data_IF_142193775634
#
_entry.id   IF_142193775634
#
_cell.length_a   1.000
_cell.length_b   1.000
_cell.length_c   1.000
_cell.angle_alpha   90.00
_cell.angle_beta   90.00
_cell.angle_gamma   90.00
#
_symmetry.space_group_name_H-M   'P 1'
#
loop_
_entity.id
_entity.type
_entity.pdbx_description
1 polymer ?
#
# COMPACT_ATOMS: atom_id res chain seq x y z
N UNK A 1 -18.66 13.67 29.91
CA UNK A 1 -19.60 13.26 28.75
C UNK A 1 -18.80 12.91 27.75
N UNK A 2 -18.57 11.37 27.12
CA UNK A 2 -17.99 11.12 26.31
C UNK A 2 -18.59 11.55 24.89
N UNK A 3 -18.07 12.69 24.33
CA UNK A 3 -18.79 13.15 23.50
C UNK A 3 -17.99 12.45 22.13
N UNK A 4 -18.75 10.97 21.85
CA UNK A 4 -18.84 10.11 20.97
C UNK A 4 -18.57 10.19 19.25
N UNK A 5 -17.42 10.65 19.47
CA UNK A 5 -16.61 10.71 17.70
C UNK A 5 -15.50 9.68 18.03
N UNK A 6 -15.59 8.94 16.36
CA UNK A 6 -14.92 8.03 16.17
C UNK A 6 -12.94 8.62 16.16
N UNK A 7 -12.19 7.20 16.97
CA UNK A 7 -10.70 8.02 16.27
C UNK A 7 -10.38 8.37 14.94
N UNK A 8 -9.85 9.40 14.42
CA UNK A 8 -9.34 9.27 12.98
C UNK A 8 -8.34 8.36 12.45
N UNK A 9 -8.10 7.22 12.97
CA UNK A 9 -7.15 5.99 12.65
C UNK A 9 -8.31 4.93 11.90
N UNK A 10 -9.33 4.97 12.57
CA UNK A 10 -10.53 4.10 12.56
C UNK A 10 -11.19 4.77 10.91
N UNK A 11 -11.23 6.37 11.02
CA UNK A 11 -11.87 6.86 9.77
C UNK A 11 -11.00 7.21 8.82
N UNK A 12 -9.64 6.86 9.27
CA UNK A 12 -9.03 6.97 7.78
C UNK A 12 -8.54 5.29 7.28
N UNK A 13 -8.95 4.54 7.78
CA UNK A 13 -8.92 2.89 7.78
C UNK A 13 -10.38 2.94 6.92
N UNK A 14 -12.00 3.49 7.42
CA UNK A 14 -12.77 3.55 6.81
C UNK A 14 -12.15 3.88 5.09
N UNK A 15 -11.69 4.97 5.27
CA UNK A 15 -11.84 5.41 3.69
C UNK A 15 -11.18 4.48 2.90
N UNK A 16 -9.56 4.26 3.19
CA UNK A 16 -8.84 3.22 2.83
C UNK A 16 -9.34 2.22 2.35
N UNK A 17 -10.70 1.61 2.66
CA UNK A 17 -11.41 0.30 2.75
C UNK A 17 -12.18 0.58 1.78
N UNK A 18 -12.79 1.46 1.54
CA UNK A 18 -14.13 2.30 0.07
C UNK A 18 -12.86 2.49 -1.17
N UNK A 19 -12.04 2.84 -0.40
CA UNK A 19 -10.64 3.39 -1.77
C UNK A 19 -10.26 2.03 -2.69
N UNK A 20 -10.53 0.73 -1.70
CA UNK A 20 -9.81 -0.87 -2.37
C UNK A 20 -11.19 -1.80 -2.54
N UNK A 21 -12.15 -0.86 -1.91
CA UNK A 21 -13.41 -1.67 -2.25
C UNK A 21 -13.97 -0.77 -4.10
N UNK A 22 -13.37 0.44 -4.31
CA UNK A 22 -13.67 0.73 -5.82
C UNK A 22 -12.79 0.30 -6.75
N UNK A 23 -11.66 -0.04 -6.26
CA UNK A 23 -10.43 -0.72 -7.30
C UNK A 23 -10.85 -1.91 -7.63
N UNK A 24 -11.41 -2.69 -6.67
CA UNK A 24 -12.37 -4.28 -6.61
C UNK A 24 -13.64 -4.00 -7.58
N UNK A 25 -14.33 -3.32 -7.33
CA UNK A 25 -15.27 -3.11 -7.89
C UNK A 25 -14.75 -2.40 -9.56
N UNK A 26 -14.17 -1.74 -9.74
CA UNK A 26 -13.78 -1.70 -11.40
C UNK A 26 -13.43 -2.71 -11.97
N UNK A 27 -12.52 -3.58 -11.40
CA UNK A 27 -12.26 -5.02 -11.84
C UNK A 27 -12.79 -5.82 -12.04
N UNK A 28 -13.90 -6.07 -11.13
CA UNK A 28 -15.24 -6.84 -11.42
C UNK A 28 -16.42 -6.72 -12.51
N UNK A 29 -16.22 -5.16 -12.30
CA UNK A 29 -16.89 -5.16 -13.43
C UNK A 29 -17.04 -4.93 -15.02
N UNK A 30 -16.03 -5.66 -15.07
CA UNK A 30 -15.45 -6.22 -17.12
C UNK A 30 -14.60 -7.31 -17.10
N UNK A 31 -14.78 -8.00 -18.01
CA UNK A 31 -14.41 -9.20 -18.00
C UNK A 31 -12.42 -8.87 -19.06
N UNK A 32 -11.42 -9.15 -18.48
CA UNK A 32 -10.64 -8.56 -19.08
C UNK A 32 -9.22 -10.09 -18.67
N UNK A 33 -7.93 -10.48 -19.82
CA UNK A 33 -7.09 -11.09 -19.30
C UNK A 33 -5.81 -10.63 -19.01
N UNK A 34 -5.42 -9.44 -19.27
CA UNK A 34 -4.40 -8.22 -18.85
C UNK A 34 -4.84 -7.45 -17.84
N UNK A 35 -4.51 -7.23 -16.33
CA UNK A 35 -4.60 -5.95 -15.67
C UNK A 35 -3.64 -5.30 -15.60
N UNK A 36 -3.43 -3.92 -16.22
CA UNK A 36 -2.49 -2.70 -15.78
C UNK A 36 -2.56 -1.24 -14.71
N UNK A 37 -2.19 -1.68 -13.74
CA UNK A 37 -2.32 -0.61 -12.73
C UNK A 37 -1.37 0.22 -12.78
N UNK A 38 -1.27 1.58 -12.60
CA UNK A 38 -0.27 2.68 -12.02
C UNK A 38 -1.08 3.89 -11.52
N UNK A 39 0.49 4.71 -10.98
CA UNK A 39 0.33 5.69 -10.98
C UNK A 39 0.20 5.58 -8.79
N UNK A 40 -0.22 6.62 -8.38
CA UNK A 40 -0.38 6.62 -7.00
C UNK A 40 -1.71 7.68 -6.68
N UNK A 41 -1.73 7.47 -5.01
CA UNK A 41 -2.85 8.04 -4.56
C UNK A 41 -2.03 9.61 -3.82
N UNK A 42 -2.49 10.28 -3.18
CA UNK A 42 -2.11 11.89 -1.96
C UNK A 42 -2.00 10.95 -0.75
N UNK A 43 -0.57 11.29 -0.44
CA UNK A 43 -0.52 10.42 0.69
C UNK A 43 -1.33 11.39 1.70
N UNK A 44 -1.57 10.43 3.03
CA UNK A 44 -2.48 11.07 4.07
C UNK A 44 -2.30 12.08 5.12
N UNK A 45 -0.63 12.47 5.04
CA UNK A 45 -0.43 13.41 5.45
C UNK A 45 -0.95 14.83 4.88
N UNK A 46 -0.66 14.85 3.53
CA UNK A 46 -1.06 15.63 2.70
C UNK A 46 -3.02 15.83 2.92
N UNK A 47 -3.75 15.10 2.99
CA UNK A 47 -5.17 15.18 3.05
C UNK A 47 -5.23 15.68 4.40
N UNK A 48 -4.53 15.21 5.34
CA UNK A 48 -5.22 15.80 6.46
C UNK A 48 -4.83 16.96 6.90
N UNK A 49 -3.80 17.68 6.14
CA UNK A 49 -2.97 18.37 6.36
C UNK A 49 -4.41 20.04 5.56
N UNK A 50 -4.64 19.58 4.77
CA UNK A 50 -5.52 20.47 3.65
C UNK A 50 -7.14 20.24 4.97
N UNK A 51 -7.16 19.25 5.01
CA UNK A 51 -8.24 19.01 6.24
C UNK A 51 -8.39 20.18 7.30
N UNK A 52 -7.20 19.92 7.84
CA UNK A 52 -7.15 20.85 9.42
C UNK A 52 -6.67 22.60 8.73
N UNK A 53 -6.01 22.73 7.84
CA UNK A 53 -6.25 24.18 7.89
C UNK A 53 -7.46 24.63 6.85
N UNK A 54 -8.49 23.83 6.29
CA UNK A 54 -9.72 24.00 6.19
C UNK A 54 -10.41 24.14 7.27
N UNK A 55 -10.72 23.18 8.26
CA UNK A 55 -10.99 23.23 9.68
C UNK A 55 -10.93 24.11 10.43
N UNK A 56 -10.18 24.73 10.97
CA UNK A 56 -9.47 25.35 12.17
C UNK A 56 -9.10 27.01 11.71
N UNK A 57 -9.09 26.93 10.35
CA UNK A 57 -9.36 28.62 9.28
C UNK A 57 -10.24 28.89 9.27
N UNK A 58 -11.40 28.21 9.30
CA UNK A 58 -12.78 28.17 8.56
C UNK A 58 -13.28 29.82 9.59
N UNK A 59 -13.41 31.25 8.99
CA UNK A 59 -13.82 31.95 9.98
C UNK A 59 -15.47 31.99 10.43
N UNK A 60 -16.00 31.37 9.94
CA UNK A 60 -17.79 31.27 10.44
C UNK A 60 -17.91 29.43 11.18
N UNK A 61 -17.26 29.06 11.31
CA UNK A 61 -17.54 27.74 12.13
C UNK A 61 -15.79 27.14 12.17
N UNK A 62 -14.86 27.50 13.28
CA UNK A 62 -13.71 26.66 13.41
C UNK A 62 -13.86 25.41 14.59
N UNK A 63 -13.60 24.69 13.64
CA UNK A 63 -13.55 23.65 14.22
C UNK A 63 -12.38 22.70 14.64
N UNK A 64 -12.44 21.70 16.35
CA UNK A 64 -11.05 20.98 16.56
C UNK A 64 -10.95 19.91 15.65
N UNK A 65 -10.01 19.63 15.33
CA UNK A 65 -9.39 18.61 14.45
C UNK A 65 -9.53 17.23 15.03
N UNK A 66 -9.36 16.93 16.33
CA UNK A 66 -9.52 15.73 16.94
C UNK A 66 -10.63 15.26 17.44
N UNK A 67 -11.51 15.64 16.98
CA UNK A 67 -12.77 14.27 17.50
C UNK A 67 -13.76 14.77 15.93
N UNK A 68 -13.43 13.30 15.52
CA UNK A 68 -14.59 13.05 14.03
C UNK A 68 -16.15 12.68 14.37
N UNK A 69 -16.52 14.24 14.50
CA UNK A 69 -18.24 13.69 14.42
C UNK A 69 -18.79 13.30 12.80
N UNK A 70 -19.58 12.86 12.09
CA UNK A 70 -20.39 12.52 11.06
C UNK A 70 -20.19 13.79 10.02
N UNK A 71 -20.30 15.35 10.63
CA UNK A 71 -20.10 15.99 9.72
C UNK A 71 -18.49 16.41 9.11
N UNK A 72 -17.49 16.05 10.34
CA UNK A 72 -15.83 16.15 9.59
C UNK A 72 -15.59 14.73 9.26
N UNK A 73 -16.40 13.76 9.17
CA UNK A 73 -15.68 12.82 8.43
C UNK A 73 -16.39 12.86 6.98
N UNK A 74 -17.24 13.17 6.95
CA UNK A 74 -17.99 13.47 5.65
C UNK A 74 -17.15 14.78 4.56
N UNK A 75 -16.63 15.33 5.46
CA UNK A 75 -15.76 16.55 4.95
C UNK A 75 -14.33 15.82 4.62
N UNK A 76 -13.53 15.41 5.58
CA UNK A 76 -12.41 14.36 5.14
C UNK A 76 -12.56 13.57 3.90
N UNK A 77 -13.98 12.93 3.75
CA UNK A 77 -13.82 11.92 2.87
C UNK A 77 -14.03 12.44 1.56
N UNK A 78 -14.98 13.68 1.03
CA UNK A 78 -14.74 14.67 0.20
C UNK A 78 -13.57 15.38 -0.12
N UNK A 79 -13.03 15.90 0.60
CA UNK A 79 -11.64 16.43 0.75
C UNK A 79 -10.15 14.71 -0.19
N UNK A 80 -10.81 13.66 0.77
CA UNK A 80 -9.81 12.86 0.04
C UNK A 80 -10.22 12.38 -1.52
N UNK A 81 -11.53 11.96 -1.84
CA UNK A 81 -12.08 11.83 -2.94
C UNK A 81 -11.27 13.05 -4.04
N UNK A 82 -11.82 14.35 -3.32
CA UNK A 82 -11.20 15.39 -4.02
C UNK A 82 -9.98 15.02 -4.89
N UNK A 83 -9.02 15.03 -3.83
CA UNK A 83 -7.57 14.94 -4.53
C UNK A 83 -7.26 13.83 -5.37
N UNK A 84 -7.92 12.40 -4.85
CA UNK A 84 -7.56 11.35 -5.04
C UNK A 84 -8.57 10.63 -6.59
N UNK A 85 -7.93 9.99 -7.65
CA UNK A 85 -8.86 10.41 -9.17
C UNK A 85 -8.57 8.77 -9.53
N UNK A 86 -9.66 7.56 -9.59
CA UNK A 86 -8.80 6.44 -10.26
C UNK A 86 -9.76 6.19 -11.47
N UNK A 87 -9.28 6.54 -12.98
CA UNK A 87 -9.49 6.60 -13.83
C UNK A 87 -9.75 4.70 -14.33
N UNK A 88 -9.97 4.23 -15.48
CA UNK A 88 -9.74 3.33 -16.22
C UNK A 88 -10.06 2.91 -17.56
N UNK A 89 -10.00 2.25 -18.30
CA UNK A 89 -9.96 2.24 -19.44
C UNK A 89 -9.86 0.57 -19.79
N UNK A 90 -10.30 0.14 -21.47
CA UNK A 90 -10.43 -1.31 -21.59
C UNK A 90 -9.82 -1.14 -22.96
N UNK A 91 -8.73 -2.32 -23.34
CA UNK A 91 -8.39 -1.80 -24.63
C UNK A 91 -8.22 -3.41 -25.38
N UNK A 92 -8.57 -3.65 -26.06
CA UNK A 92 -8.52 -5.23 -27.23
C UNK A 92 -7.32 -4.84 -28.19
N UNK A 93 -6.24 -5.73 -27.26
CA UNK A 93 -4.75 -6.33 -28.54
C UNK A 93 -4.76 -7.08 -29.17
N UNK A 94 -4.27 -7.58 -30.13
CA UNK A 94 -4.92 -8.23 -31.26
C UNK A 94 -3.37 -8.67 -31.58
N UNK A 95 -2.50 -10.01 -31.37
CA UNK A 95 -1.35 -10.58 -31.89
C UNK A 95 -1.02 -11.90 -33.12
N UNK A 96 -0.53 -11.35 -33.90
CA UNK A 96 -0.19 -12.95 -34.29
C UNK A 96 0.48 -14.16 -33.71
N UNK A 97 0.34 -15.09 -33.45
CA UNK A 97 1.15 -15.96 -32.73
C UNK A 97 1.40 -16.85 -33.40
N UNK A 98 3.07 -17.23 -34.15
CA UNK A 98 3.67 -18.30 -34.99
C UNK A 98 3.70 -19.21 -34.09
N UNK A 99 2.78 -20.54 -34.08
CA UNK A 99 2.95 -21.95 -33.48
C UNK A 99 3.63 -22.90 -34.59
N UNK A 100 4.79 -23.55 -33.80
CA UNK A 100 5.62 -24.55 -34.99
C UNK A 100 5.21 -25.79 -34.58
N UNK A 101 4.72 -26.55 -35.28
CA UNK A 101 4.19 -28.07 -35.08
C UNK A 101 5.08 -28.98 -36.30
N UNK A 102 5.30 -30.11 -35.53
CA UNK A 102 5.56 -31.62 -36.38
C UNK A 102 4.59 -31.59 -37.11
N UNK A 103 4.34 -32.18 -37.94
CA UNK A 103 3.84 -32.71 -39.31
C UNK A 103 3.18 -34.18 -39.18
N UNK A 104 4.12 -34.85 -38.40
CA UNK A 104 4.34 -36.48 -38.41
C UNK A 104 5.50 -37.15 -39.23
N UNK A 105 5.46 -36.10 -40.08
CA UNK A 105 6.38 -36.46 -41.04
C UNK A 105 8.26 -35.92 -40.82
N UNK A 106 8.60 -35.49 -39.56
CA UNK A 106 9.29 -34.60 -39.02
C UNK A 106 9.67 -33.49 -39.88
N UNK A 107 9.02 -32.91 -40.69
CA UNK A 107 8.99 -31.38 -41.18
C UNK A 107 8.07 -30.40 -39.91
N UNK A 108 8.52 -28.83 -40.15
CA UNK A 108 7.90 -28.41 -38.71
C UNK A 108 6.96 -27.37 -40.03
N UNK A 109 5.76 -27.16 -39.35
CA UNK A 109 4.78 -26.55 -40.18
C UNK A 109 4.62 -24.90 -39.14
N UNK A 110 4.64 -24.09 -39.92
CA UNK A 110 4.29 -22.67 -38.99
C UNK A 110 2.89 -22.44 -38.95
N UNK A 111 2.08 -22.14 -38.15
CA UNK A 111 0.84 -22.04 -38.84
C UNK A 111 0.76 -20.96 -37.51
N UNK A 112 0.29 -19.80 -38.35
CA UNK A 112 0.08 -18.24 -37.65
C UNK A 112 -1.62 -18.31 -36.98
N UNK A 113 -1.26 -18.45 -35.79
CA UNK A 113 -2.89 -17.98 -35.18
C UNK A 113 -2.86 -16.27 -33.98
N UNK A 114 -3.82 -16.09 -34.74
CA UNK A 114 -4.41 -14.68 -34.33
C UNK A 114 -4.98 -14.62 -32.65
N UNK A 115 -4.54 -14.55 -31.39
CA UNK A 115 -5.04 -14.09 -30.39
C UNK A 115 -5.15 -12.73 -29.97
N UNK A 116 -6.48 -12.61 -29.19
CA UNK A 116 -6.91 -11.11 -28.72
C UNK A 116 -6.90 -11.10 -27.65
N UNK A 117 -6.39 -10.19 -26.58
CA UNK A 117 -6.38 -9.83 -25.20
C UNK A 117 -7.30 -8.98 -25.23
N UNK A 118 -8.00 -8.91 -23.76
CA UNK A 118 -8.48 -7.72 -23.53
C UNK A 118 -7.61 -7.28 -22.18
N UNK A 119 -7.28 -6.06 -21.87
CA UNK A 119 -6.59 -5.21 -21.60
C UNK A 119 -7.55 -4.43 -20.52
N UNK A 120 -7.32 -4.47 -19.04
CA UNK A 120 -8.31 -3.67 -18.32
C UNK A 120 -6.78 -2.60 -17.71
N UNK A 121 -6.92 -1.53 -18.02
CA UNK A 121 -5.97 -0.15 -17.65
C UNK A 121 -6.50 0.72 -16.30
N UNK A 122 -6.15 0.73 -15.51
CA UNK A 122 -6.74 1.45 -13.83
C UNK A 122 -5.67 2.23 -13.85
N UNK A 123 -5.54 3.37 -13.60
CA UNK A 123 -4.85 4.73 -13.24
C UNK A 123 -5.35 5.46 -12.32
N UNK A 124 -4.28 5.74 -11.25
CA UNK A 124 -4.37 6.64 -9.60
C UNK A 124 -3.69 8.01 -10.14
N UNK A 125 -4.01 8.72 -10.03
CA UNK A 125 -3.78 9.99 -10.01
C UNK A 125 -4.42 10.90 -8.62
N UNK A 126 -3.88 11.96 -8.41
CA UNK A 126 -3.88 12.58 -7.08
C UNK A 126 -3.23 14.29 -7.43
N UNK A 127 -4.28 15.23 -6.93
CA UNK A 127 -4.24 16.83 -6.18
C UNK A 127 -3.08 16.59 -5.17
N UNK A 128 -2.03 17.47 -5.77
CA UNK A 128 -1.15 18.14 -4.31
C UNK A 128 -1.67 19.18 -3.48
N UNK A 129 -0.91 19.22 -2.11
CA UNK A 129 -1.87 20.44 -1.16
C UNK A 129 -1.84 21.36 -2.12
N UNK A 130 -1.08 21.93 -2.71
CA UNK A 130 -0.65 23.07 -3.07
C UNK A 130 -2.12 23.38 -4.31
N UNK A 131 -2.40 22.60 -5.16
CA UNK A 131 -3.66 22.93 -5.97
C UNK A 131 -4.49 22.27 -5.53
N UNK A 132 -4.74 22.01 -4.27
CA UNK A 132 -5.97 21.74 -3.34
C UNK A 132 -6.29 23.00 -2.34
N UNK A 133 -5.33 23.96 -2.21
CA UNK A 133 -5.02 24.87 -1.70
C UNK A 133 -5.75 26.31 -2.72
N UNK A 134 -5.33 26.06 -3.75
CA UNK A 134 -5.47 26.94 -4.83
C UNK A 134 -7.36 26.74 -5.56
N UNK A 135 -7.81 25.49 -5.51
CA UNK A 135 -9.13 25.00 -5.40
C UNK A 135 -9.78 25.61 -4.18
N UNK A 136 -9.60 25.37 -2.99
CA UNK A 136 -10.19 26.12 -2.02
C UNK A 136 -10.21 27.55 -1.88
N UNK A 137 -8.76 28.28 -2.63
CA UNK A 137 -8.59 29.94 -2.41
C UNK A 137 -8.24 30.07 -1.11
N UNK A 138 -7.30 28.73 -0.76
CA UNK A 138 -6.58 29.35 0.22
C UNK A 138 -5.57 30.40 0.57
N UNK A 139 -5.70 31.17 1.56
CA UNK A 139 -5.34 32.78 1.87
C UNK A 139 -4.09 32.60 1.82
N UNK A 140 -2.83 33.86 1.56
CA UNK A 140 -1.49 33.54 2.27
C UNK A 140 -1.14 32.83 3.60
N UNK A 141 -2.07 33.41 4.42
CA UNK A 141 -1.69 32.58 5.92
C UNK A 141 -1.89 31.24 5.91
N UNK A 142 -2.90 30.68 5.24
CA UNK A 142 -3.69 29.63 5.16
C UNK A 142 -2.76 28.66 4.42
N UNK A 143 -1.93 29.34 3.46
CA UNK A 143 -0.77 28.17 2.46
C UNK A 143 0.30 28.45 3.73
N UNK A 144 0.64 29.19 3.91
CA UNK A 144 1.57 29.66 4.70
C UNK A 144 1.54 28.09 6.31
N UNK A 145 0.37 27.91 6.92
CA UNK A 145 0.39 27.37 7.89
C UNK A 145 0.05 25.49 6.79
N UNK A 146 -0.50 25.32 6.15
CA UNK A 146 -0.59 24.25 5.09
C UNK A 146 1.24 23.71 5.09
N UNK A 147 2.18 24.49 4.53
CA UNK A 147 3.34 24.13 4.29
C UNK A 147 4.35 23.71 5.79
N UNK A 148 4.20 24.69 6.74
CA UNK A 148 4.24 24.25 7.74
C UNK A 148 3.83 22.57 8.43
N UNK A 149 2.59 22.36 8.58
CA UNK A 149 1.88 20.87 8.89
C UNK A 149 2.84 20.18 7.62
N UNK A 150 3.25 20.34 6.60
CA UNK A 150 3.53 19.46 5.69
C UNK A 150 5.53 19.09 5.86
N UNK A 151 5.49 20.24 6.78
CA UNK A 151 7.56 19.98 7.23
C UNK A 151 7.40 18.56 7.49
N UNK A 152 9.39 17.92 7.28
CA UNK A 152 9.50 16.96 7.86
C UNK A 152 9.47 16.76 9.40
N UNK A 153 9.87 18.04 10.02
CA UNK A 153 9.58 18.11 11.92
C UNK A 153 8.36 17.65 12.19
N UNK A 154 7.30 17.31 11.76
CA UNK A 154 5.85 17.31 11.79
C UNK A 154 5.79 15.73 11.13
N UNK A 155 6.33 14.98 10.83
CA UNK A 155 6.21 13.54 10.67
C UNK A 155 5.91 12.61 11.81
N UNK A 156 6.08 12.84 12.90
CA UNK A 156 6.34 12.03 14.35
C UNK A 156 4.75 12.61 14.65
N UNK A 157 3.95 13.87 14.53
CA UNK A 157 2.79 14.73 14.61
C UNK A 157 1.68 13.62 14.00
N UNK A 158 2.13 13.72 13.10
CA UNK A 158 1.47 12.82 11.77
C UNK A 158 1.10 11.50 12.47
N UNK A 159 2.32 11.08 12.30
CA UNK A 159 2.78 9.40 12.13
C UNK A 159 2.00 8.92 13.66
N UNK A 160 1.70 10.19 14.71
CA UNK A 160 0.65 9.51 16.40
C UNK A 160 -0.53 9.93 15.70
N UNK A 161 -1.02 10.92 15.24
CA UNK A 161 -2.67 10.84 15.11
C UNK A 161 -3.21 10.02 13.73
N UNK A 162 -2.21 9.96 12.66
CA UNK A 162 -2.90 9.27 11.87
C UNK A 162 -2.89 7.70 11.53
N UNK A 163 -1.67 6.72 12.75
CA UNK A 163 -1.74 5.67 13.10
C UNK A 163 -1.62 5.27 14.41
N UNK A 164 -1.62 5.94 15.50
CA UNK A 164 -1.59 6.12 16.74
C UNK A 164 0.05 5.61 17.54
N UNK A 165 0.95 5.36 16.45
CA UNK A 165 2.43 5.24 16.27
C UNK A 165 3.02 6.43 17.01
N UNK A 166 3.62 6.11 18.38
CA UNK A 166 5.03 6.32 18.91
C UNK A 166 5.75 5.67 19.24
N UNK A 167 7.17 5.86 19.16
CA UNK A 167 8.32 5.37 19.20
C UNK A 167 9.07 4.80 17.65
N UNK A 168 9.95 4.45 18.14
CA UNK A 168 10.98 3.77 16.56
C UNK A 168 10.94 2.53 16.17
N UNK A 169 10.30 2.08 16.70
CA UNK A 169 9.52 0.52 16.55
C UNK A 169 8.63 0.70 14.95
N UNK A 170 7.60 2.01 15.50
CA UNK A 170 6.78 2.06 14.34
C UNK A 170 6.90 2.85 13.15
N UNK A 171 8.64 3.09 13.19
CA UNK A 171 9.13 4.41 12.06
C UNK A 171 8.31 3.46 10.40
N UNK A 172 8.68 1.87 10.32
CA UNK A 172 8.98 1.55 8.96
C UNK A 172 7.21 0.90 8.78
N UNK A 173 6.29 0.71 9.87
CA UNK A 173 4.91 0.93 10.09
C UNK A 173 4.22 2.35 9.21
N UNK A 174 4.41 3.14 9.65
CA UNK A 174 4.19 4.69 9.41
C UNK A 174 4.77 4.95 7.93
N UNK A 175 5.89 4.35 7.17
CA UNK A 175 6.00 4.72 5.88
C UNK A 175 5.52 3.70 5.08
N UNK A 176 5.48 2.58 5.64
CA UNK A 176 4.41 1.74 5.18
C UNK A 176 3.08 2.17 5.04
N UNK A 177 2.31 2.40 5.47
CA UNK A 177 0.79 3.33 5.93
C UNK A 177 0.89 4.47 5.08
N UNK A 178 1.68 5.47 4.80
CA UNK A 178 2.21 5.98 3.75
C UNK A 178 1.88 6.00 2.30
N UNK A 179 2.14 4.73 2.00
CA UNK A 179 1.86 4.01 0.73
C UNK A 179 0.95 3.31 0.46
N UNK A 180 -0.08 3.29 1.74
CA UNK A 180 -1.31 2.44 1.35
C UNK A 180 -2.04 3.15 0.12
N UNK A 181 -2.54 2.19 -0.65
CA UNK A 181 -3.43 3.09 -1.85
C UNK A 181 -2.72 2.93 -3.49
N UNK A 182 -1.29 3.08 -3.17
CA UNK A 182 -0.31 3.26 -4.27
C UNK A 182 -0.87 1.64 -5.02
N UNK A 183 -0.01 2.01 -6.42
CA UNK A 183 -0.79 0.63 -7.63
C UNK A 183 0.36 0.70 -8.24
N UNK A 184 0.46 -0.68 -8.80
CA UNK A 184 1.22 -0.94 -10.31
C UNK A 184 2.94 -1.42 -9.53
N UNK A 185 3.25 -0.52 -8.28
CA UNK A 185 4.37 -0.57 -7.76
C UNK A 185 6.14 -0.33 -8.55
N UNK A 186 5.79 0.79 -9.40
CA UNK A 186 6.68 1.31 -10.26
C UNK A 186 7.66 1.66 -9.01
N UNK A 187 7.80 2.72 -8.02
CA UNK A 187 8.17 3.27 -7.42
C UNK A 187 9.08 2.23 -6.24
N UNK A 188 8.94 1.06 -6.47
CA UNK A 188 9.26 0.17 -5.26
C UNK A 188 10.13 -0.53 -6.36
N UNK A 189 10.00 -1.38 -7.12
CA UNK A 189 10.87 -2.38 -8.14
C UNK A 189 11.69 -1.42 -8.77
N UNK A 190 10.98 -0.66 -9.56
CA UNK A 190 12.23 0.88 -9.87
C UNK A 190 13.13 1.22 -9.22
N UNK A 191 13.19 1.25 -8.16
CA UNK A 191 14.23 1.77 -7.44
C UNK A 191 15.23 0.06 -6.60
N UNK A 192 14.42 -0.77 -6.83
CA UNK A 192 15.43 -1.64 -6.34
C UNK A 192 16.12 -1.96 -7.37
N UNK A 193 15.83 -1.74 -8.43
CA UNK A 193 16.89 -2.03 -9.91
C UNK A 193 16.29 -2.55 -11.14
N UNK A 194 15.01 -3.03 -10.94
CA UNK A 194 14.21 -3.48 -12.28
C UNK A 194 13.70 -2.49 -13.28
N UNK A 195 14.10 -2.48 -14.71
CA UNK A 195 13.41 -2.61 -15.40
C UNK A 195 12.02 -2.16 -15.80
N UNK A 196 11.80 -3.32 -15.38
CA UNK A 196 10.11 -3.61 -15.60
C UNK A 196 9.54 -4.10 -14.67
N UNK A 197 8.35 -4.26 -14.74
CA UNK A 197 7.01 -5.31 -13.48
C UNK A 197 8.18 -6.31 -13.22
N UNK A 198 7.79 -6.65 -11.89
CA UNK A 198 8.25 -7.87 -11.49
C UNK A 198 6.99 -8.29 -10.62
N UNK A 199 7.15 -9.48 -9.78
CA UNK A 199 6.53 -9.71 -8.10
C UNK A 199 7.37 -8.48 -7.11
N UNK A 200 6.59 -7.51 -6.95
CA UNK A 200 7.23 -5.83 -5.82
C UNK A 200 6.91 -6.22 -4.12
N UNK A 201 6.42 -7.40 -3.69
CA UNK A 201 6.04 -7.22 -2.16
C UNK A 201 7.29 -7.35 -1.08
N UNK A 202 8.40 -8.01 -1.87
CA UNK A 202 9.66 -7.42 -1.18
C UNK A 202 10.71 -6.47 -1.63
N UNK A 203 10.45 -5.85 -2.76
CA UNK A 203 10.83 -4.63 -2.92
C UNK A 203 10.52 -3.72 -2.15
N UNK A 204 8.76 -3.40 -2.24
CA UNK A 204 7.86 -2.59 -1.43
C UNK A 204 8.71 -2.83 0.16
N UNK A 205 8.85 -4.13 1.00
CA UNK A 205 9.41 -4.15 2.41
C UNK A 205 10.76 -3.45 2.34
N UNK A 206 11.67 -3.65 0.99
CA UNK A 206 12.83 -3.16 1.22
C UNK A 206 12.95 -1.79 1.06
N UNK A 207 12.11 -1.25 0.08
CA UNK A 207 11.77 0.30 0.27
C UNK A 207 11.22 0.89 1.85
N UNK A 208 10.64 0.62 2.05
CA UNK A 208 10.15 0.94 3.01
C UNK A 208 11.61 0.94 4.40
N UNK A 209 12.15 0.16 4.85
CA UNK A 209 13.10 -0.43 4.95
C UNK A 209 14.00 0.72 4.69
N UNK A 210 14.52 1.00 3.71
CA UNK A 210 15.70 2.14 2.78
C UNK A 210 15.34 3.26 3.81
N UNK A 211 13.84 3.54 3.19
CA UNK A 211 13.59 4.83 3.51
C UNK A 211 13.49 4.96 5.78
N UNK A 212 13.54 4.27 5.95
CA UNK A 212 13.83 4.02 7.64
C UNK A 212 15.58 3.98 7.94
N UNK A 213 16.61 3.66 6.68
CA UNK A 213 17.34 3.93 6.86
C UNK A 213 18.00 2.32 7.83
N UNK A 214 16.98 1.43 7.69
CA UNK A 214 17.02 0.29 8.39
C UNK A 214 18.27 -1.06 7.31
N UNK A 215 17.97 -0.34 6.12
CA UNK A 215 19.60 -1.26 5.00
C UNK A 215 20.65 -0.98 5.45
N UNK A 216 21.16 0.69 5.49
CA UNK A 216 22.14 0.85 5.51
C UNK A 216 22.78 0.55 7.22
N UNK A 217 21.96 0.37 8.14
CA UNK A 217 22.27 -0.23 9.32
C UNK A 217 22.33 -1.57 9.55
N UNK A 218 21.76 -2.18 8.42
CA UNK A 218 22.05 -3.66 8.76
C UNK A 218 20.91 -4.36 9.79
N UNK A 219 19.93 -3.84 10.07
CA UNK A 219 18.60 -4.21 10.54
C UNK A 219 17.61 -5.22 9.85
N UNK A 220 17.45 -4.91 8.60
CA UNK A 220 16.75 -5.19 7.50
C UNK A 220 17.68 -5.34 6.14
N UNK A 221 17.56 -6.44 5.37
CA UNK A 221 18.03 -6.86 4.34
C UNK A 221 17.80 -5.78 3.31
N UNK A 222 18.32 -5.77 2.01
CA UNK A 222 17.78 -5.48 0.63
C UNK A 222 17.05 -6.66 0.34
N UNK A 223 16.30 -6.91 0.32
CA UNK A 223 15.47 -8.48 -0.85
C UNK A 223 14.36 -8.17 -1.89
N UNK A 224 14.56 -8.92 -3.15
CA UNK A 224 13.78 -8.94 -4.19
C UNK A 224 12.61 -10.30 -3.96
N UNK A 225 13.35 -11.21 -3.50
CA UNK A 225 12.99 -12.95 -3.28
C UNK A 225 12.32 -12.97 -1.67
N UNK A 226 11.37 -13.26 -1.25
CA UNK A 226 10.84 -13.23 -0.12
C UNK A 226 11.82 -14.63 0.90
N UNK A 227 12.07 -15.92 0.03
CA UNK A 227 12.84 -16.98 0.29
C UNK A 227 14.14 -16.57 0.98
N UNK A 228 14.92 -15.72 0.26
CA UNK A 228 16.06 -15.19 0.52
C UNK A 228 16.31 -14.10 2.09
N UNK A 229 14.99 -12.97 2.22
CA UNK A 229 14.45 -12.46 3.21
C UNK A 229 14.27 -13.51 4.32
N UNK A 230 13.73 -14.30 4.31
CA UNK A 230 13.32 -15.66 5.15
C UNK A 230 15.09 -16.50 5.42
N UNK A 231 15.71 -16.36 4.51
CA UNK A 231 17.43 -17.30 5.32
C UNK A 231 18.29 -16.57 5.69
N UNK A 232 17.68 -15.03 5.00
CA UNK A 232 18.68 -13.89 6.03
C UNK A 232 18.80 -13.61 7.50
N UNK A 233 17.00 -13.56 7.60
CA UNK A 233 16.36 -14.02 9.13
C UNK A 233 16.83 -14.98 10.05
N UNK A 234 16.97 -15.87 9.60
CA UNK A 234 16.83 -17.30 10.12
C UNK A 234 18.29 -17.19 10.63
N UNK A 235 19.01 -17.04 9.54
CA UNK A 235 21.02 -17.21 10.00
C UNK A 235 21.07 -15.82 10.85
N UNK A 236 20.30 -15.40 11.61
CA UNK A 236 20.34 -13.91 12.15
C UNK A 236 19.89 -14.56 13.61
N UNK A 237 19.14 -15.74 13.98
CA UNK A 237 18.29 -15.95 15.10
C UNK A 237 17.32 -14.63 15.22
N UNK A 238 16.51 -13.94 13.81
CA UNK A 238 15.93 -12.67 14.25
C UNK A 238 14.46 -13.51 13.25
N UNK A 239 14.01 -15.09 13.29
CA UNK A 239 13.11 -15.77 12.88
C UNK A 239 12.38 -16.32 14.05
N UNK A 240 10.82 -16.20 13.75
CA UNK A 240 9.74 -16.78 14.74
C UNK A 240 8.53 -17.66 13.91
N UNK A 241 8.15 -18.41 14.36
CA UNK A 241 7.39 -19.55 13.79
C UNK A 241 5.81 -19.12 13.57
N UNK A 242 4.58 -19.50 12.84
CA UNK A 242 3.61 -18.75 13.19
C UNK A 242 2.70 -18.99 14.51
N UNK A 243 3.13 -19.40 15.14
CA UNK A 243 2.68 -19.59 17.01
C UNK A 243 3.34 -18.18 17.59
N UNK A 244 4.23 -17.39 17.19
CA UNK A 244 4.47 -15.94 17.74
C UNK A 244 3.49 -15.37 17.72
N UNK A 245 2.94 -14.01 18.30
CA UNK A 245 2.48 -13.39 17.94
C UNK A 245 3.15 -11.62 18.11
N UNK A 246 3.08 -11.85 16.51
CA UNK A 246 4.29 -10.43 15.98
C UNK A 246 3.82 -8.88 17.17
N UNK A 247 4.94 -7.92 16.67
CA UNK A 247 4.90 -6.37 17.17
C UNK A 247 4.63 -5.94 16.05
N UNK A 248 3.97 -5.06 16.08
CA UNK A 248 4.10 -3.49 15.16
C UNK A 248 5.61 -3.36 14.59
N UNK A 249 6.15 -3.77 13.30
CA UNK A 249 7.22 -3.71 12.36
C UNK A 249 7.83 -4.74 12.55
N UNK A 250 7.57 -5.76 12.72
CA UNK A 250 8.02 -7.15 12.52
C UNK A 250 7.50 -7.71 11.25
N UNK A 251 7.93 -8.06 9.92
CA UNK A 251 7.89 -8.47 8.92
C UNK A 251 7.17 -10.38 8.91
N UNK A 252 6.00 -9.80 8.28
CA UNK A 252 5.29 -11.57 8.14
C UNK A 252 5.71 -12.02 6.54
N UNK A 253 5.60 -13.21 6.48
CA UNK A 253 6.12 -13.90 5.61
C UNK A 253 5.29 -14.87 5.54
N UNK A 254 5.10 -15.42 4.17
CA UNK A 254 3.25 -16.37 3.82
C UNK A 254 3.73 -17.28 2.96
N UNK A 255 3.33 -18.29 2.93
CA UNK A 255 3.70 -19.57 1.95
C UNK A 255 1.87 -19.58 1.22
N UNK A 256 1.63 -19.28 0.60
CA UNK A 256 0.24 -18.61 -0.33
C UNK A 256 0.15 -20.57 -0.90
N UNK A 257 -1.07 -20.99 -0.60
CA UNK A 257 -1.38 -22.49 -1.51
C UNK A 257 -1.59 -21.90 -3.16
N UNK A 258 -0.22 -21.87 -3.75
CA UNK A 258 -0.42 -21.70 -4.60
C UNK A 258 -0.12 -22.83 -6.01
N UNK A 259 -0.15 -23.18 -7.10
CA UNK A 259 0.08 -23.80 -8.17
C UNK A 259 1.52 -25.14 -7.61
N UNK A 260 2.06 -24.72 -6.34
CA UNK A 260 3.13 -25.18 -6.40
C UNK A 260 2.61 -26.05 -4.46
N UNK A 261 1.70 -25.71 -4.09
CA UNK A 261 0.94 -25.74 -2.97
C UNK A 261 1.89 -25.58 -1.90
N UNK A 262 1.59 -25.85 -0.58
CA UNK A 262 2.03 -24.96 0.60
C UNK A 262 3.62 -26.10 0.72
N UNK A 263 4.67 -25.24 -0.10
CA UNK A 263 6.42 -26.09 -0.08
C UNK A 263 7.26 -25.88 0.93
N UNK A 264 6.67 -24.73 1.57
CA UNK A 264 7.88 -23.91 2.96
C UNK A 264 8.39 -23.31 2.65
N UNK A 265 8.16 -22.72 1.56
CA UNK A 265 9.02 -21.43 0.70
C UNK A 265 8.20 -20.51 0.79
N UNK A 266 8.63 -19.14 1.50
CA UNK A 266 7.90 -18.18 1.02
C UNK A 266 7.75 -17.57 0.02
N UNK A 267 6.52 -17.26 -0.79
CA UNK A 267 6.12 -16.00 -1.37
C UNK A 267 5.40 -15.10 -1.56
N UNK A 268 5.40 -14.81 -0.79
CA UNK A 268 4.71 -13.37 -0.60
C UNK A 268 5.49 -12.79 1.11
N UNK A 269 4.94 -11.12 1.40
CA UNK A 269 5.62 -10.72 2.44
C UNK A 269 5.18 -9.49 2.94
N UNK A 270 4.45 -8.88 3.59
CA UNK A 270 4.33 -8.01 4.55
C UNK A 270 5.17 -7.22 5.18
N UNK A 271 4.69 -6.07 5.98
CA UNK A 271 5.29 -5.19 7.21
C UNK A 271 3.62 -5.15 8.61
N UNK A 272 3.96 -6.25 9.32
CA UNK A 272 2.97 -6.03 10.57
C UNK A 272 2.72 -4.43 11.17
N UNK A 273 1.38 -4.59 10.88
CA UNK A 273 1.01 -3.01 11.62
C UNK A 273 0.67 -3.04 13.17
N UNK A 274 -0.17 -3.69 13.46
CA UNK A 274 -0.85 -4.47 14.67
C UNK A 274 -1.22 -5.83 15.37
N UNK A 275 -1.40 -5.92 16.48
CA UNK A 275 -2.39 -7.13 16.58
C UNK A 275 -3.67 -6.17 17.76
N UNK A 276 -5.09 -7.12 16.89
CA UNK A 276 -5.56 -6.70 18.05
C UNK A 276 -6.91 -7.71 17.55
N UNK A 277 -7.62 -8.06 18.30
CA UNK A 277 -8.97 -8.68 18.86
C UNK A 277 -8.69 -10.46 18.03
N UNK A 278 -7.43 -11.03 18.26
CA UNK A 278 -6.81 -12.07 18.03
C UNK A 278 -6.49 -11.96 16.50
N UNK A 279 -6.31 -11.01 15.83
CA UNK A 279 -6.05 -11.02 14.34
C UNK A 279 -4.68 -10.05 14.03
N UNK A 280 -4.07 -10.32 13.53
CA UNK A 280 -2.87 -9.38 12.94
C UNK A 280 -2.66 -8.76 11.82
N UNK A 281 -2.89 -7.51 11.68
CA UNK A 281 -2.94 -6.64 10.71
C UNK A 281 -1.44 -6.62 9.92
N UNK A 282 -1.33 -5.89 8.63
CA UNK A 282 -0.39 -6.18 8.04
C UNK A 282 -0.55 -4.79 6.78
N UNK A 283 0.47 -4.46 6.36
CA UNK A 283 0.58 -3.25 5.08
C UNK A 283 1.47 -4.20 3.81
N UNK A 284 0.85 -4.52 2.70
CA UNK A 284 1.20 -5.32 2.10
C UNK A 284 1.64 -4.38 0.46
N UNK A 285 2.57 -4.84 0.26
CA UNK A 285 2.78 -4.29 -1.52
C UNK A 285 2.45 -5.77 -2.11
N UNK A 286 1.93 -5.18 -3.40
CA UNK A 286 1.92 -6.52 -3.90
C UNK A 286 0.24 -7.43 -4.08
N UNK A 287 -0.41 -7.26 -3.28
CA UNK A 287 -1.62 -7.09 -3.22
C UNK A 287 -2.94 -7.01 -4.12
N UNK A 288 -2.66 -7.39 -5.14
CA UNK A 288 -4.00 -7.12 -5.64
C UNK A 288 -3.25 -5.80 -6.68
N UNK A 289 -1.84 -5.97 -7.14
CA UNK A 289 -0.96 -5.06 -7.44
C UNK A 289 -1.37 -3.78 -6.99
N UNK A 290 -1.66 -3.84 -5.99
CA UNK A 290 -1.41 -2.56 -5.07
C UNK A 290 -0.91 -2.57 -3.31
N UNK A 291 -0.58 -1.62 -2.48
CA UNK A 291 -0.22 -1.22 -0.88
C UNK A 291 -1.62 -1.55 -0.48
N UNK A 292 -1.88 -1.88 0.22
CA UNK A 292 -2.38 -2.43 0.88
C UNK A 292 -2.48 -2.65 2.60
N UNK A 293 -3.61 -2.45 2.95
CA UNK A 293 -4.09 -3.23 4.73
C UNK A 293 -5.04 -4.41 4.06
N UNK A 294 -4.30 -5.29 5.21
CA UNK A 294 -4.71 -6.76 5.07
C UNK A 294 -5.11 -7.20 6.23
N UNK A 295 -6.04 -8.15 6.93
CA UNK A 295 -5.63 -8.89 7.98
C UNK A 295 -6.42 -10.40 8.33
N UNK A 296 -5.42 -11.27 9.08
CA UNK A 296 -5.80 -12.46 9.23
C UNK A 296 -5.60 -12.82 11.07
N UNK A 297 -6.47 -14.08 11.29
CA UNK A 297 -5.92 -14.64 12.28
C UNK A 297 -4.79 -15.11 12.40
N UNK A 298 -4.53 -14.59 14.12
CA UNK A 298 -3.54 -15.29 14.60
C UNK A 298 -3.07 -16.63 14.38
N UNK A 299 -1.75 -17.42 13.97
CA UNK A 299 -1.75 -18.77 13.22
C UNK A 299 -2.56 -19.23 12.18
N UNK A 300 -3.22 -18.16 11.21
CA UNK A 300 -3.47 -18.23 10.17
C UNK A 300 -2.43 -19.38 9.37
N UNK A 301 -3.12 -20.21 8.82
CA UNK A 301 -2.16 -21.47 8.15
C UNK A 301 -1.12 -21.34 6.97
N UNK A 302 -1.53 -20.10 6.45
CA UNK A 302 -0.50 -19.71 5.01
C UNK A 302 0.68 -18.94 5.64
N UNK A 303 0.71 -18.16 6.94
CA UNK A 303 1.60 -17.33 7.30
C UNK A 303 2.56 -18.48 7.94
N UNK A 304 3.99 -18.50 7.05
CA UNK A 304 5.20 -19.11 7.01
C UNK A 304 5.96 -19.01 8.52
N UNK A 305 5.89 -17.57 9.04
CA UNK A 305 6.67 -17.22 9.67
C UNK A 305 6.69 -15.19 10.06
N UNK A 306 7.48 -15.09 10.95
CA UNK A 306 7.85 -13.87 11.40
C UNK A 306 8.99 -13.42 11.52
N UNK A 307 10.02 -12.55 10.79
CA UNK A 307 11.34 -11.98 11.39
C UNK A 307 11.14 -10.73 11.95
N UNK A 308 11.80 -10.84 13.44
CA UNK A 308 12.47 -9.87 14.03
C UNK A 308 13.15 -9.25 14.46
N UNK A 309 13.14 -7.83 13.69
CA UNK A 309 14.24 -7.07 13.26
C UNK A 309 14.52 -6.28 14.48
N UNK A 310 16.05 -6.37 14.70
CA UNK A 310 16.57 -5.28 15.97
C UNK A 310 16.39 -4.00 15.91
N UNK A 311 15.48 -3.32 15.71
CA UNK A 311 15.35 -1.82 15.95
C UNK A 311 16.18 -0.94 16.86
#
# INVERSE_FOLDING_TARGET
EDTGGQPMTEVVREINTDYDGQLESIKASVSYDVLEMSGSRAVWKEVLAVYAVKTTTDPDDPQEVASMDDGKKALLKEIFWTMNIIGSRTESKTETVIEESDDGHGNIVETETTVTQTYLYITVTHKTADEMAEQYGFSADQRKQLAELLTDENNSLWTAVLYGITGSDGQIVAVALSQVGNVGGQPYWSWYGFNSRVEWCACFVSWCANECGYIEAGIIPKYAGCVNGVAWFKERGLWQDNAYEPRPGDIIFFDWDDENGQDGLSNHTGIVEKVENGRVYTIEGNSGDSVRQRDYPLGYYEVLGFATPAY
#
